data_IF_349235975189
#
_entry.id   IF_349235975189
#
_cell.length_a   1.000
_cell.length_b   1.000
_cell.length_c   1.000
_cell.angle_alpha   90.00
_cell.angle_beta   90.00
_cell.angle_gamma   90.00
#
_symmetry.space_group_name_H-M   'P 1'
#
loop_
_entity.id
_entity.type
_entity.pdbx_description
1 polymer ?
#
# COMPACT_ATOMS: atom_id res chain seq x y z
N UNK A 1 -32.19 -13.96 31.92
CA UNK A 1 -30.91 -12.94 31.20
C UNK A 1 -30.67 -12.80 29.80
N UNK A 2 -31.00 -13.81 28.89
CA UNK A 2 -31.27 -13.82 27.43
C UNK A 2 -33.30 -12.62 27.13
N UNK A 3 -34.19 -13.28 27.84
CA UNK A 3 -35.27 -12.73 27.58
C UNK A 3 -35.35 -11.21 27.79
N UNK A 4 -34.79 -11.04 29.02
CA UNK A 4 -34.47 -9.73 29.36
C UNK A 4 -33.52 -8.55 28.01
N UNK A 5 -32.49 -9.17 28.01
CA UNK A 5 -31.59 -8.74 27.28
C UNK A 5 -32.38 -8.20 25.75
N UNK A 6 -33.08 -9.33 25.00
CA UNK A 6 -33.95 -8.89 23.63
C UNK A 6 -34.93 -7.55 23.75
N UNK A 7 -35.51 -7.90 25.11
CA UNK A 7 -36.76 -6.65 25.18
C UNK A 7 -36.06 -5.21 25.76
N UNK A 8 -35.26 -5.05 25.93
CA UNK A 8 -34.56 -3.98 26.49
C UNK A 8 -33.90 -3.55 24.74
N UNK A 9 -33.04 -4.53 23.96
CA UNK A 9 -32.50 -4.01 22.57
C UNK A 9 -33.79 -3.85 21.45
N UNK A 10 -34.73 -4.40 21.64
CA UNK A 10 -36.04 -4.13 20.76
C UNK A 10 -36.69 -2.62 21.23
N UNK A 11 -36.58 -2.40 22.56
CA UNK A 11 -36.83 -1.12 22.68
C UNK A 11 -36.25 0.21 22.53
N UNK A 12 -34.72 -0.08 22.55
CA UNK A 12 -33.97 0.68 21.99
C UNK A 12 -33.69 0.64 20.52
N UNK A 13 -33.83 -0.49 19.84
CA UNK A 13 -33.89 -0.48 18.31
C UNK A 13 -35.37 0.46 17.68
N UNK A 14 -36.24 0.67 18.89
CA UNK A 14 -37.77 0.86 18.48
C UNK A 14 -37.51 2.62 18.36
N UNK A 15 -36.65 2.91 19.25
CA UNK A 15 -36.59 4.57 19.44
C UNK A 15 -35.51 4.40 17.76
N UNK A 16 -36.43 5.03 16.62
CA UNK A 16 -36.17 5.66 15.24
C UNK A 16 -34.88 5.59 14.93
N UNK A 17 -34.48 6.67 15.70
CA UNK A 17 -32.78 7.37 15.32
C UNK A 17 -31.68 6.40 15.95
N UNK A 18 -31.99 5.30 16.86
CA UNK A 18 -31.05 4.31 17.39
C UNK A 18 -30.68 3.21 16.09
N UNK A 19 -31.97 3.02 15.77
CA UNK A 19 -31.91 1.92 14.47
C UNK A 19 -31.51 2.21 13.30
N UNK A 20 -31.79 4.07 13.20
CA UNK A 20 -31.66 4.82 11.55
C UNK A 20 -29.68 4.60 12.14
N UNK A 21 -29.20 5.29 12.84
CA UNK A 21 -28.20 5.55 13.59
C UNK A 21 -27.21 3.90 13.08
N UNK A 22 -27.83 2.98 13.63
CA UNK A 22 -27.17 1.45 13.68
C UNK A 22 -27.13 0.62 12.38
N UNK A 23 -28.15 1.10 11.41
CA UNK A 23 -27.99 0.80 9.96
C UNK A 23 -27.27 1.66 9.08
N UNK A 24 -27.02 2.96 9.31
CA UNK A 24 -26.26 3.79 8.70
C UNK A 24 -24.63 3.85 9.05
N UNK A 25 -24.25 3.19 10.10
CA UNK A 25 -22.92 2.87 10.73
C UNK A 25 -22.44 1.37 9.89
N UNK A 26 -23.62 0.47 10.27
CA UNK A 26 -23.28 -1.25 9.28
C UNK A 26 -22.99 -0.77 8.04
N UNK A 27 -24.14 -0.10 7.45
CA UNK A 27 -24.17 0.73 6.08
C UNK A 27 -22.71 1.07 5.73
N UNK A 28 -22.35 2.21 6.25
CA UNK A 28 -20.90 2.95 5.61
C UNK A 28 -19.25 1.79 6.35
N UNK A 29 -19.82 0.78 7.46
CA UNK A 29 -18.89 -0.30 7.42
C UNK A 29 -18.63 -1.47 6.11
N UNK A 30 -19.91 -1.58 5.92
CA UNK A 30 -20.29 -3.07 4.55
C UNK A 30 -19.24 -1.62 2.96
N UNK A 31 -20.20 -0.84 2.91
CA UNK A 31 -19.55 -0.27 1.71
C UNK A 31 -18.35 0.25 2.06
N UNK A 32 -17.11 0.79 2.95
CA UNK A 32 -15.80 0.87 2.64
C UNK A 32 -15.09 -0.74 2.89
N UNK A 33 -15.98 -1.21 3.34
CA UNK A 33 -15.09 -2.74 3.56
C UNK A 33 -15.18 -3.96 1.75
N UNK A 34 -16.54 -3.33 1.57
CA UNK A 34 -16.75 -3.89 -0.14
C UNK A 34 -15.37 -3.53 -0.91
N UNK A 35 -15.76 -2.01 -1.41
CA UNK A 35 -14.43 -0.97 -2.22
C UNK A 35 -13.15 -1.51 -2.04
N UNK A 36 -12.66 -1.60 -0.57
CA UNK A 36 -11.47 -1.97 -0.41
C UNK A 36 -11.08 -3.34 -0.26
N UNK A 37 -11.94 -4.12 -0.34
CA UNK A 37 -11.94 -5.48 -1.05
C UNK A 37 -11.70 -5.76 -2.05
N UNK A 38 -12.05 -4.60 -3.09
CA UNK A 38 -12.52 -4.59 -4.66
C UNK A 38 -10.93 -3.83 -5.62
N UNK A 39 -10.54 -2.99 -4.56
CA UNK A 39 -9.04 -2.10 -4.52
C UNK A 39 -7.99 -3.00 -4.76
N UNK A 40 -8.23 -3.42 -3.48
CA UNK A 40 -6.73 -4.40 -3.19
C UNK A 40 -6.12 -5.07 -3.93
N UNK A 41 -7.02 -6.24 -4.73
CA UNK A 41 -6.50 -7.13 -6.01
C UNK A 41 -6.41 -6.48 -7.09
N UNK A 42 -6.42 -5.13 -7.59
CA UNK A 42 -5.85 -4.78 -8.44
C UNK A 42 -4.56 -3.34 -8.22
N UNK A 43 -4.59 -3.20 -7.21
CA UNK A 43 -3.09 -2.97 -6.21
C UNK A 43 -2.11 -3.99 -6.32
N UNK A 44 -2.60 -4.75 -5.70
CA UNK A 44 -1.47 -5.97 -6.05
C UNK A 44 -1.32 -6.56 -7.05
N UNK A 45 -1.91 -6.31 -8.33
CA UNK A 45 -1.64 -6.87 -9.42
C UNK A 45 -0.77 -5.67 -9.88
N UNK A 46 -1.11 -4.51 -9.85
CA UNK A 46 -0.11 -3.12 -10.27
C UNK A 46 1.10 -3.60 -9.79
N UNK A 47 0.76 -3.73 -8.79
CA UNK A 47 2.69 -4.24 -7.84
C UNK A 47 3.42 -4.95 -8.46
N UNK A 48 2.43 -6.44 -8.48
CA UNK A 48 3.66 -7.20 -9.23
C UNK A 48 4.07 -6.75 -10.22
N UNK A 49 3.33 -6.31 -11.66
CA UNK A 49 3.38 -6.43 -12.88
C UNK A 49 4.83 -5.41 -12.70
N UNK A 50 4.73 -4.11 -11.85
CA UNK A 50 5.76 -3.06 -11.89
C UNK A 50 7.09 -4.05 -11.28
N UNK A 51 7.25 -4.92 -10.07
CA UNK A 51 8.33 -5.33 -9.97
C UNK A 51 8.52 -7.02 -10.19
N UNK A 52 7.72 -7.33 -11.06
CA UNK A 52 7.97 -8.29 -12.54
C UNK A 52 9.11 -7.53 -13.33
N UNK A 53 8.67 -6.60 -13.78
CA UNK A 53 9.65 -5.89 -15.23
C UNK A 53 10.67 -5.25 -14.51
N UNK A 54 10.33 -5.34 -13.14
CA UNK A 54 12.03 -4.56 -11.93
C UNK A 54 13.22 -5.80 -12.29
N UNK A 55 12.46 -6.97 -11.91
CA UNK A 55 13.36 -8.38 -11.88
C UNK A 55 13.93 -8.79 -13.27
N UNK A 56 12.81 -8.35 -14.06
CA UNK A 56 13.53 -8.72 -15.46
C UNK A 56 14.42 -7.94 -16.01
N UNK A 57 14.14 -6.66 -15.94
CA UNK A 57 15.66 -5.93 -16.25
C UNK A 57 16.98 -6.06 -15.35
N UNK A 58 16.69 -6.40 -13.63
CA UNK A 58 18.07 -6.81 -13.04
C UNK A 58 18.66 -8.18 -13.76
N UNK A 59 17.93 -9.23 -14.27
CA UNK A 59 18.01 -10.70 -14.59
C UNK A 59 18.55 -10.41 -16.17
N UNK A 60 18.25 -9.74 -16.57
CA UNK A 60 18.89 -9.15 -18.14
C UNK A 60 20.36 -8.64 -17.95
N UNK A 61 21.01 -8.30 -16.71
CA UNK A 61 21.93 -7.83 -16.44
C UNK A 61 23.08 -8.81 -16.34
N UNK A 62 23.95 -9.35 -17.29
CA UNK A 62 24.69 -10.38 -17.04
C UNK A 62 26.18 -9.93 -16.12
N UNK A 63 26.16 -8.64 -16.01
CA UNK A 63 27.24 -8.08 -15.26
C UNK A 63 27.17 -7.63 -13.72
N UNK A 64 28.16 -8.75 -13.57
CA UNK A 64 27.89 -8.26 -11.50
C UNK A 64 29.01 -6.94 -11.40
N UNK A 65 29.56 -6.40 -12.31
CA UNK A 65 30.37 -4.93 -11.93
C UNK A 65 29.79 -3.87 -12.15
N UNK A 66 28.86 -4.24 -13.44
CA UNK A 66 27.64 -3.01 -13.51
C UNK A 66 26.65 -2.85 -12.73
N UNK A 67 26.15 -4.40 -12.70
CA UNK A 67 24.96 -4.23 -11.42
C UNK A 67 25.52 -3.73 -9.89
N UNK A 68 26.84 -3.85 -9.15
CA UNK A 68 27.73 -3.19 -8.37
C UNK A 68 27.32 -1.79 -8.48
N UNK A 69 28.20 -1.27 -9.46
CA UNK A 69 27.72 0.37 -10.23
C UNK A 69 26.30 0.61 -9.94
N UNK A 70 25.33 0.48 -10.74
CA UNK A 70 24.21 0.78 -11.38
C UNK A 70 23.45 0.34 -10.06
N UNK A 71 23.07 -0.65 -9.66
CA UNK A 71 22.69 -0.89 -8.33
C UNK A 71 21.16 -1.37 -9.25
N UNK A 72 20.04 -1.96 -7.77
CA UNK A 72 19.06 -2.93 -8.52
C UNK A 72 17.60 -1.78 -9.62
N UNK A 73 18.17 -0.82 -9.41
CA UNK A 73 17.08 0.37 -10.50
C UNK A 73 16.11 0.46 -9.30
N UNK A 74 14.71 0.33 -9.94
CA UNK A 74 13.51 0.80 -9.66
C UNK A 74 12.85 -0.24 -8.66
N UNK A 75 12.61 0.26 -6.74
CA UNK A 75 11.77 -0.36 -6.25
C UNK A 75 10.76 -0.19 -5.61
N UNK A 76 9.74 -0.67 -5.97
CA UNK A 76 8.55 -0.76 -5.45
C UNK A 76 8.04 -1.20 -4.06
N UNK A 77 7.41 -0.24 -3.68
CA UNK A 77 6.84 -0.73 -2.18
C UNK A 77 5.76 -1.75 -2.25
N UNK A 78 5.52 -2.42 -1.90
CA UNK A 78 4.58 -3.74 -1.77
C UNK A 78 3.38 -2.98 -1.03
N UNK A 79 1.94 -3.33 -1.50
CA UNK A 79 0.87 -2.34 -1.14
C UNK A 79 0.22 -2.91 0.49
N UNK A 80 0.06 -1.90 1.32
CA UNK A 80 -0.37 -2.34 2.86
C UNK A 80 -1.59 -3.23 2.52
N UNK A 81 -1.78 -4.53 3.15
CA UNK A 81 -3.01 -5.11 2.89
C UNK A 81 -4.52 -4.48 4.23
N UNK A 82 -3.60 -3.83 4.98
CA UNK A 82 -4.35 -2.77 5.82
C UNK A 82 -4.98 -1.57 6.04
N UNK A 83 -4.75 -1.08 4.37
CA UNK A 83 -4.52 0.29 4.02
C UNK A 83 -6.03 0.74 4.41
N UNK A 84 -6.96 -0.19 4.75
CA UNK A 84 -8.68 0.58 5.15
C UNK A 84 -8.39 0.73 6.32
N UNK A 85 -7.36 0.35 7.33
CA UNK A 85 -7.42 0.65 8.99
C UNK A 85 -6.69 1.97 8.98
N UNK A 86 -5.42 2.46 7.97
CA UNK A 86 -3.78 2.96 8.34
C UNK A 86 -3.77 3.47 6.93
N UNK A 87 -4.47 4.38 6.29
CA UNK A 87 -4.26 5.27 5.10
C UNK A 87 -3.70 5.98 5.31
N UNK A 88 -4.10 6.63 6.32
CA UNK A 88 -3.22 8.27 6.66
C UNK A 88 -1.72 7.96 6.88
N UNK A 89 -0.99 6.95 7.10
CA UNK A 89 0.15 6.76 7.19
C UNK A 89 0.69 6.28 5.28
N UNK A 90 0.09 5.28 5.12
CA UNK A 90 0.47 4.55 3.74
C UNK A 90 0.60 5.34 2.83
N UNK A 91 -0.07 6.37 2.36
CA UNK A 91 -0.09 7.96 1.86
C UNK A 91 1.35 8.61 1.64
N UNK A 92 1.54 9.10 3.03
CA UNK A 92 3.11 9.95 3.47
C UNK A 92 4.03 8.93 2.70
N UNK A 93 4.15 7.93 2.39
CA UNK A 93 5.26 6.95 2.49
C UNK A 93 5.08 6.85 1.13
N UNK A 94 6.45 6.90 0.00
CA UNK A 94 6.54 7.03 -1.50
C UNK A 94 6.10 5.02 -1.84
N UNK A 95 5.80 5.26 -2.86
CA UNK A 95 5.54 3.83 -3.71
C UNK A 95 6.68 3.63 -4.38
N UNK A 96 7.58 3.78 -4.47
CA UNK A 96 8.46 3.93 -5.85
C UNK A 96 9.96 4.48 -4.49
N UNK A 97 11.07 3.64 -4.72
CA UNK A 97 12.06 4.21 -4.43
C UNK A 97 13.34 4.18 -5.60
N UNK A 98 14.03 4.80 -5.88
CA UNK A 98 14.78 4.63 -7.13
C UNK A 98 16.55 4.25 -6.42
N UNK A 99 16.94 2.93 -6.66
CA UNK A 99 18.45 2.47 -5.80
C UNK A 99 19.35 2.43 -7.16
N UNK A 100 18.95 3.24 -8.33
CA UNK A 100 19.86 3.73 -9.05
C UNK A 100 20.67 4.50 -9.32
N UNK A 101 20.36 5.60 -8.31
CA UNK A 101 20.96 7.04 -8.20
C UNK A 101 22.40 6.85 -7.88
N UNK A 102 23.26 7.52 -8.70
CA UNK A 102 24.87 8.20 -8.76
C UNK A 102 25.08 8.81 -7.65
N UNK A 103 26.06 8.48 -6.59
CA UNK A 103 26.39 9.48 -5.34
C UNK A 103 27.02 10.62 -5.98
N UNK A 104 28.24 9.88 -6.29
CA UNK A 104 29.37 11.27 -7.47
C UNK A 104 29.66 10.42 -8.65
N UNK A 105 30.93 11.42 -9.51
CA UNK A 105 31.29 10.77 -10.24
C UNK A 105 32.50 11.30 -10.64
N UNK A 106 33.93 11.32 -10.75
CA UNK A 106 34.69 11.39 -11.54
C UNK A 106 35.36 10.89 -12.39
N UNK A 107 36.54 10.94 -13.53
CA UNK A 107 37.21 10.09 -14.61
C UNK A 107 37.49 9.20 -14.11
N UNK A 108 37.94 8.76 -12.88
CA UNK A 108 38.50 7.57 -12.40
C UNK A 108 37.74 6.91 -11.51
N UNK A 109 36.56 6.81 -10.98
CA UNK A 109 35.91 6.36 -9.98
C UNK A 109 34.14 6.38 -10.09
N UNK A 110 33.83 5.29 -10.84
CA UNK A 110 32.40 4.91 -10.65
C UNK A 110 32.13 4.93 -9.30
N UNK A 111 30.82 6.31 -8.72
CA UNK A 111 30.09 5.72 -7.28
C UNK A 111 29.62 4.58 -7.70
N UNK A 112 29.35 4.33 -5.88
CA UNK A 112 28.29 3.29 -5.81
C UNK A 112 26.83 4.28 -5.44
N UNK A 113 25.90 3.52 -6.58
CA UNK A 113 24.52 3.48 -6.15
C UNK A 113 24.06 3.82 -4.57
N UNK A 114 23.00 4.86 -4.98
CA UNK A 114 22.37 5.27 -3.71
C UNK A 114 20.67 4.67 -3.63
N UNK A 115 19.53 4.52 -2.78
CA UNK A 115 18.59 4.60 -2.73
C UNK A 115 17.80 5.98 -2.62
N UNK A 116 17.20 6.23 -3.54
CA UNK A 116 16.55 7.88 -3.29
C UNK A 116 15.09 7.69 -3.33
N UNK A 117 14.43 8.69 -3.07
CA UNK A 117 12.95 8.64 -2.34
C UNK A 117 12.67 9.82 -3.16
N UNK A 118 10.86 9.79 -4.10
CA UNK A 118 10.84 10.89 -4.67
C UNK A 118 10.44 12.04 -3.13
N UNK A 119 10.52 13.28 -3.37
CA UNK A 119 10.43 14.19 -2.86
C UNK A 119 9.01 14.17 -2.11
N UNK A 120 7.77 14.26 -0.68
CA UNK A 120 7.03 13.97 -0.76
C UNK A 120 6.17 15.45 -0.98
N UNK A 121 5.14 15.18 -2.19
CA UNK A 121 4.49 16.35 -2.60
C UNK A 121 3.09 16.82 -1.62
#
# INVERSE_FOLDING_TARGET
>A
MWHIAKRELYDNLNSLRFALATVLLLALMLTNAVVHLWEHPVRMQKYRDAATQSLDTLTSRTDLYDLAQTGPGKLYKKPSPLRFCADGGDSLLPALADAASYFWGDRDLRAFWRMTYPSAT
#
